data_IF_218483896970
#
_entry.id   IF_218483896970
#
_cell.length_a   1.000
_cell.length_b   1.000
_cell.length_c   1.000
_cell.angle_alpha   90.00
_cell.angle_beta   90.00
_cell.angle_gamma   90.00
#
_symmetry.space_group_name_H-M   'P 1'
#
loop_
_entity.id
_entity.type
_entity.pdbx_description
1 polymer ?
#
# COMPACT_ATOMS: atom_id res chain seq x y z
N UNK A 1 34.80 2.72 12.81
CA UNK A 1 35.55 1.92 11.72
C UNK A 1 35.06 0.60 11.22
N UNK A 2 33.51 0.56 10.29
CA UNK A 2 32.54 -0.85 10.07
C UNK A 2 31.54 0.19 10.12
N UNK A 3 31.62 0.83 8.67
CA UNK A 3 30.64 0.71 7.90
C UNK A 3 29.85 -0.18 7.60
N UNK A 4 28.98 -0.56 7.57
CA UNK A 4 27.77 -2.01 7.25
C UNK A 4 27.09 -0.74 5.78
N UNK A 5 27.96 -1.42 4.68
CA UNK A 5 27.39 -1.07 3.48
C UNK A 5 26.50 -2.44 2.79
N UNK A 6 25.20 -2.28 3.05
CA UNK A 6 24.56 -2.87 2.46
C UNK A 6 24.37 -2.51 0.71
N UNK A 7 25.46 -3.56 0.38
CA UNK A 7 25.64 -3.98 -0.52
C UNK A 7 24.33 -5.09 -1.25
N UNK A 8 23.21 -4.29 -1.59
CA UNK A 8 21.73 -5.52 -1.85
C UNK A 8 22.03 -6.44 -3.55
N UNK A 9 22.81 -7.48 -3.24
CA UNK A 9 22.56 -8.11 -3.80
C UNK A 9 21.75 -9.23 -4.02
N UNK A 10 20.47 -9.59 -4.92
CA UNK A 10 19.04 -10.14 -5.23
C UNK A 10 19.15 -11.07 -4.18
N UNK A 11 18.25 -10.62 -3.54
CA UNK A 11 18.30 -12.36 -2.45
C UNK A 11 17.85 -13.74 -3.54
N UNK A 12 19.10 -14.73 -3.36
CA UNK A 12 18.28 -15.90 -4.27
C UNK A 12 17.39 -16.78 -3.70
N UNK A 13 18.00 -16.95 -2.14
CA UNK A 13 17.13 -17.43 -1.12
C UNK A 13 16.09 -16.59 -0.20
N UNK A 14 15.16 -17.37 0.22
CA UNK A 14 14.19 -16.91 1.24
C UNK A 14 14.92 -16.57 2.30
N UNK A 15 14.44 -15.44 2.78
CA UNK A 15 15.37 -15.09 4.24
C UNK A 15 14.22 -15.15 5.31
N UNK A 16 14.67 -15.90 6.09
CA UNK A 16 13.50 -16.06 7.82
C UNK A 16 13.46 -14.64 8.54
N UNK A 17 13.01 -14.16 9.02
CA UNK A 17 12.38 -13.31 9.28
C UNK A 17 12.65 -13.39 11.21
N UNK A 18 13.94 -12.40 11.46
CA UNK A 18 14.43 -13.27 13.14
C UNK A 18 13.47 -11.79 14.05
N UNK A 19 13.40 -10.83 13.47
CA UNK A 19 12.83 -9.89 14.55
C UNK A 19 11.61 -8.87 14.05
N UNK A 20 10.63 -8.92 14.71
CA UNK A 20 9.55 -7.85 13.77
C UNK A 20 9.42 -6.82 13.36
N UNK A 21 9.46 -6.29 12.15
CA UNK A 21 10.20 -5.36 11.43
C UNK A 21 10.09 -4.19 12.07
N UNK A 22 7.85 -4.29 12.72
CA UNK A 22 7.55 -2.93 13.51
C UNK A 22 7.96 -2.97 15.45
N UNK A 23 7.58 -3.77 15.54
CA UNK A 23 8.18 -3.90 17.48
C UNK A 23 9.53 -4.38 17.58
N UNK A 24 10.31 -4.73 16.90
CA UNK A 24 11.43 -6.22 17.07
C UNK A 24 11.50 -6.91 18.29
N UNK A 25 9.79 -7.59 18.49
CA UNK A 25 9.36 -8.91 19.02
C UNK A 25 10.35 -9.69 18.25
N UNK A 26 10.86 -11.05 18.58
CA UNK A 26 11.23 -12.13 18.26
C UNK A 26 10.36 -13.32 18.36
N UNK A 27 9.10 -13.32 18.99
CA UNK A 27 8.09 -14.49 19.43
C UNK A 27 7.26 -14.02 18.02
N UNK A 28 6.87 -15.15 17.22
CA UNK A 28 5.97 -15.23 15.93
C UNK A 28 5.33 -16.75 15.84
N UNK A 29 4.41 -16.79 16.00
CA UNK A 29 3.23 -18.01 16.04
C UNK A 29 2.20 -18.31 14.73
N UNK A 30 2.34 -19.18 14.38
CA UNK A 30 1.64 -19.51 12.98
C UNK A 30 0.51 -19.37 12.84
N UNK A 31 0.07 -18.87 11.81
CA UNK A 31 -1.70 -18.50 11.46
C UNK A 31 -2.54 -19.55 10.65
N UNK A 32 -1.78 -19.49 9.14
CA UNK A 32 -1.83 -20.51 8.07
C UNK A 32 -1.17 -20.05 7.22
N UNK A 33 -0.97 -21.00 5.96
CA UNK A 33 -0.48 -21.17 4.66
C UNK A 33 -1.24 -20.20 3.52
N UNK A 34 -0.43 -19.52 2.70
CA UNK A 34 -1.11 -19.28 1.48
C UNK A 34 0.32 -19.52 0.68
N UNK A 35 -0.60 -20.79 -0.34
CA UNK A 35 0.59 -21.33 -1.21
C UNK A 35 1.97 -21.90 -0.32
N UNK A 36 2.55 -21.63 -0.80
CA UNK A 36 3.69 -21.89 0.17
C UNK A 36 4.62 -21.37 0.85
N UNK A 37 3.79 -20.41 1.46
CA UNK A 37 4.41 -19.64 2.50
C UNK A 37 3.46 -19.28 3.78
N UNK A 38 4.30 -19.39 4.78
CA UNK A 38 3.70 -19.17 6.27
C UNK A 38 2.95 -17.91 6.40
N UNK A 39 1.71 -17.74 6.84
CA UNK A 39 1.71 -16.02 7.14
C UNK A 39 1.77 -16.49 9.06
N UNK A 40 3.05 -15.49 9.63
CA UNK A 40 3.26 -16.02 10.66
C UNK A 40 2.16 -14.24 11.59
N UNK A 41 2.32 -14.17 12.74
CA UNK A 41 1.70 -13.11 13.95
C UNK A 41 2.81 -13.24 14.76
N UNK A 42 3.41 -11.59 14.89
CA UNK A 42 4.16 -10.94 16.17
C UNK A 42 3.23 -11.17 17.32
N UNK A 43 3.79 -11.84 18.43
CA UNK A 43 2.88 -12.04 19.53
C UNK A 43 2.77 -10.61 20.48
N UNK A 44 4.26 -9.88 20.00
CA UNK A 44 4.01 -8.43 20.85
C UNK A 44 3.53 -7.72 20.60
N UNK A 45 3.37 -7.09 18.97
CA UNK A 45 2.39 -6.04 18.37
C UNK A 45 1.29 -6.24 17.72
N UNK A 46 1.17 -7.75 16.83
CA UNK A 46 -0.17 -8.26 16.56
C UNK A 46 0.29 -7.75 14.83
N UNK A 47 1.68 -7.73 14.49
CA UNK A 47 1.59 -7.75 13.20
C UNK A 47 1.53 -8.82 12.09
N UNK A 48 1.26 -9.05 11.35
CA UNK A 48 1.06 -10.21 10.78
C UNK A 48 1.98 -10.02 9.20
N UNK A 49 2.81 -11.11 8.88
CA UNK A 49 3.78 -10.87 8.01
C UNK A 49 3.98 -12.94 7.19
N UNK A 50 4.56 -12.58 6.02
CA UNK A 50 5.10 -13.96 5.42
C UNK A 50 6.30 -14.06 6.09
N UNK A 51 6.84 -15.54 6.47
CA UNK A 51 8.04 -15.93 7.57
C UNK A 51 7.83 -17.40 6.76
N UNK A 52 9.53 -17.74 5.94
CA UNK A 52 10.29 -16.75 5.88
C UNK A 52 9.37 -16.21 4.28
N UNK A 53 10.10 -14.81 4.53
CA UNK A 53 9.89 -13.91 3.03
C UNK A 53 10.37 -14.32 1.56
N UNK A 54 9.79 -14.77 0.50
CA UNK A 54 9.83 -14.67 -0.59
C UNK A 54 11.05 -14.26 -1.13
N UNK A 55 12.16 -14.67 -2.01
CA UNK A 55 13.42 -14.58 -2.81
C UNK A 55 13.44 -13.63 -3.51
N UNK A 56 14.14 -12.58 -4.18
CA UNK A 56 13.93 -11.26 -4.74
C UNK A 56 13.42 -12.01 -5.97
N UNK A 57 14.61 -13.28 -6.49
CA UNK A 57 13.77 -14.07 -7.55
C UNK A 57 12.25 -14.11 -7.80
N UNK A 58 11.93 -14.52 -6.59
CA UNK A 58 10.09 -15.06 -6.11
C UNK A 58 9.57 -14.47 -6.53
N UNK A 59 9.88 -12.85 -6.07
CA UNK A 59 9.04 -11.70 -6.21
C UNK A 59 8.96 -11.22 -7.81
N UNK A 60 10.59 -11.20 -8.32
CA UNK A 60 10.43 -10.63 -9.71
C UNK A 60 9.64 -11.52 -10.90
N UNK A 61 9.60 -12.91 -10.33
CA UNK A 61 8.85 -13.75 -11.32
C UNK A 61 7.30 -13.67 -10.76
N UNK A 62 6.68 -13.19 -10.02
CA UNK A 62 5.06 -12.90 -9.71
C UNK A 62 4.99 -11.78 -10.17
N UNK A 63 6.16 -10.44 -9.92
CA UNK A 63 5.64 -9.34 -10.77
C UNK A 63 5.75 -9.30 -12.27
N UNK A 64 6.63 -10.26 -13.11
CA UNK A 64 6.42 -10.27 -14.10
C UNK A 64 5.20 -10.59 -14.83
N UNK A 65 4.68 -12.03 -14.45
CA UNK A 65 3.53 -12.74 -14.47
C UNK A 65 1.92 -11.83 -14.40
N UNK A 66 2.19 -10.96 -13.35
CA UNK A 66 1.42 -10.13 -12.71
C UNK A 66 1.18 -8.71 -12.37
N UNK A 67 2.01 -8.02 -13.19
CA UNK A 67 2.00 -6.73 -12.69
C UNK A 67 1.02 -5.67 -13.42
N UNK A 68 -0.05 -6.44 -14.08
CA UNK A 68 -1.23 -5.32 -14.44
C UNK A 68 -2.47 -6.93 -14.37
N UNK A 69 -3.47 -6.38 -12.98
CA UNK A 69 -4.68 -6.49 -12.98
C UNK A 69 -5.23 -5.75 -14.53
N UNK A 70 -4.79 -6.51 -15.35
CA UNK A 70 -6.03 -6.05 -16.85
C UNK A 70 -6.72 -6.88 -17.63
N UNK A 71 -7.67 -6.44 -18.58
CA UNK A 71 -7.91 -7.45 -19.73
C UNK A 71 -6.81 -7.71 -20.72
N UNK A 72 -6.95 -8.89 -21.30
CA UNK A 72 -5.71 -8.95 -22.18
C UNK A 72 -6.73 -8.13 -23.91
N UNK A 73 -8.02 -7.93 -23.35
CA UNK A 73 -8.82 -7.08 -24.95
C UNK A 73 -8.41 -5.88 -24.70
N UNK A 74 -8.19 -4.87 -25.52
CA UNK A 74 -8.08 -3.46 -25.53
C UNK A 74 -8.96 -2.32 -25.01
N UNK A 75 -10.38 -3.01 -25.42
CA UNK A 75 -11.60 -2.33 -24.34
C UNK A 75 -11.58 -2.88 -22.74
N UNK A 76 -10.67 -3.52 -22.26
CA UNK A 76 -10.97 -4.03 -21.32
C UNK A 76 -9.56 -3.40 -20.40
N UNK A 77 -8.30 -3.01 -21.14
CA UNK A 77 -7.32 -1.85 -20.93
C UNK A 77 -8.40 -1.03 -20.37
N UNK A 78 -8.76 -0.19 -21.46
CA UNK A 78 -9.22 0.96 -21.08
C UNK A 78 -10.19 1.13 -19.92
N UNK A 79 -11.14 0.33 -19.55
CA UNK A 79 -12.21 0.50 -18.79
C UNK A 79 -11.52 0.35 -17.36
N UNK A 80 -10.05 -0.67 -17.32
CA UNK A 80 -9.49 -0.54 -16.14
C UNK A 80 -8.54 0.57 -15.90
N UNK A 81 -8.17 1.03 -17.22
CA UNK A 81 -7.37 2.62 -17.14
C UNK A 81 -8.13 3.64 -16.70
N UNK A 82 -9.35 3.60 -17.12
CA UNK A 82 -10.47 4.93 -17.00
C UNK A 82 -10.86 4.71 -15.13
N UNK A 83 -11.39 3.12 -14.49
CA UNK A 83 -11.41 3.26 -13.19
C UNK A 83 -10.57 3.46 -12.35
N UNK A 84 -8.90 3.40 -12.82
CA UNK A 84 -7.76 3.93 -11.90
C UNK A 84 -7.80 5.47 -11.62
N UNK A 85 -7.63 6.02 -13.31
CA UNK A 85 -7.91 7.11 -13.03
C UNK A 85 -8.86 7.86 -12.17
N UNK A 86 -9.91 7.46 -11.96
CA UNK A 86 -11.29 7.90 -11.14
C UNK A 86 -10.87 7.46 -9.46
N UNK A 87 -10.24 6.27 -9.23
CA UNK A 87 -9.54 6.20 -8.12
C UNK A 87 -8.37 7.14 -7.72
N UNK A 88 -7.77 7.42 -8.99
CA UNK A 88 -6.83 8.27 -8.22
C UNK A 88 -6.88 10.14 -8.10
N UNK A 89 -7.83 10.60 -8.68
CA UNK A 89 -8.87 11.86 -8.58
C UNK A 89 -9.41 11.71 -6.94
N UNK A 90 -10.67 10.63 -6.57
CA UNK A 90 -10.39 10.43 -5.45
C UNK A 90 -9.71 10.50 -4.18
N UNK A 91 -8.21 10.27 -4.63
CA UNK A 91 -7.66 9.84 -3.45
C UNK A 91 -6.88 11.42 -3.62
N UNK A 92 -6.47 11.84 -4.45
CA UNK A 92 -6.01 13.32 -4.78
C UNK A 92 -7.02 14.83 -3.86
N UNK A 93 -8.54 14.44 -4.18
CA UNK A 93 -9.52 14.91 -3.44
C UNK A 93 -9.38 14.40 -1.74
N UNK A 94 -9.18 13.45 -1.47
CA UNK A 94 -8.94 13.37 -0.09
C UNK A 94 -7.66 13.77 0.60
N UNK A 95 -6.73 13.46 -0.52
CA UNK A 95 -4.94 14.50 0.16
C UNK A 95 -4.85 15.22 -0.03
N UNK A 96 -5.58 16.32 -1.01
CA UNK A 96 -5.73 17.74 -0.46
C UNK A 96 -7.00 18.32 0.78
N UNK A 97 -7.96 17.15 0.45
CA UNK A 97 -8.83 17.64 1.95
C UNK A 97 -8.05 17.61 3.75
N UNK A 98 -7.07 16.91 3.86
CA UNK A 98 -6.24 16.63 4.63
C UNK A 98 -5.15 16.99 4.83
N UNK A 99 -4.33 17.47 4.06
CA UNK A 99 -3.25 18.42 3.67
C UNK A 99 -3.83 19.71 3.91
N UNK A 100 -4.63 20.30 3.33
CA UNK A 100 -5.06 21.72 3.12
C UNK A 100 -4.52 21.89 2.05
N UNK A 101 -3.16 21.26 1.49
CA UNK A 101 -2.44 21.83 0.24
C UNK A 101 -3.09 21.80 -1.00
N UNK A 102 -2.69 22.88 -1.54
CA UNK A 102 -3.65 22.85 -3.03
C UNK A 102 -2.49 22.71 -4.17
N UNK A 103 -1.79 22.96 -3.93
CA UNK A 103 -0.15 22.76 -5.10
C UNK A 103 0.98 22.62 -4.48
N UNK A 104 2.04 22.13 -4.63
CA UNK A 104 3.09 22.10 -4.02
C UNK A 104 4.42 20.48 -4.48
N UNK A 105 5.36 20.49 -3.85
CA UNK A 105 5.87 19.40 -4.62
C UNK A 105 4.97 17.74 -4.25
N UNK A 106 4.95 16.91 -4.96
CA UNK A 106 4.58 15.80 -4.85
C UNK A 106 5.22 14.81 -4.98
N UNK A 107 5.47 13.93 -4.27
CA UNK A 107 6.21 12.64 -4.62
C UNK A 107 5.18 10.67 -4.64
N UNK A 108 5.03 10.76 -5.04
CA UNK A 108 4.27 9.30 -5.26
C UNK A 108 5.70 8.37 -5.26
N UNK A 109 5.39 7.57 -5.02
CA UNK A 109 6.27 5.96 -5.11
C UNK A 109 5.45 4.87 -4.88
N UNK A 110 5.99 4.07 -6.51
CA UNK A 110 5.19 2.83 -6.68
C UNK A 110 3.76 3.50 -7.56
N UNK A 111 4.39 4.69 -8.40
CA UNK A 111 3.49 5.59 -9.19
C UNK A 111 2.64 4.71 -10.57
N UNK A 112 2.91 3.44 -10.62
CA UNK A 112 2.49 2.68 -11.82
C UNK A 112 2.62 3.28 -13.05
N UNK A 113 1.27 2.92 -13.74
CA UNK A 113 1.61 3.35 -15.33
C UNK A 113 1.03 5.41 -14.77
N UNK A 114 1.17 5.91 -13.68
CA UNK A 114 1.11 7.27 -13.70
C UNK A 114 -0.43 8.07 -13.62
N UNK A 115 -1.32 7.60 -13.24
CA UNK A 115 -2.46 7.97 -12.97
C UNK A 115 -3.10 8.52 -11.89
N UNK A 116 -2.01 8.83 -11.16
CA UNK A 116 -2.28 10.00 -9.55
C UNK A 116 -1.27 10.94 -10.10
N UNK A 117 -0.36 11.00 -10.71
CA UNK A 117 0.87 11.96 -11.06
C UNK A 117 0.17 13.01 -12.15
N UNK A 118 -0.73 11.99 -13.21
CA UNK A 118 -1.16 13.02 -14.41
C UNK A 118 -2.52 14.15 -13.84
N UNK A 119 -3.12 13.19 -13.05
CA UNK A 119 -3.90 13.65 -11.70
C UNK A 119 -3.90 15.07 -10.92
N UNK A 120 -2.22 15.14 -10.47
CA UNK A 120 -1.89 16.43 -9.69
C UNK A 120 -1.18 16.44 -10.48
N UNK A 121 -0.76 16.37 -11.41
CA UNK A 121 -0.11 17.90 -12.62
C UNK A 121 -1.18 18.52 -13.11
N UNK A 122 -2.48 17.96 -13.40
CA UNK A 122 -3.28 18.77 -14.22
C UNK A 122 -3.91 19.55 -12.77
N UNK A 123 -3.92 19.42 -11.73
CA UNK A 123 -4.17 20.31 -10.81
C UNK A 123 -3.19 21.16 -10.06
N UNK A 124 -1.89 21.18 -10.94
CA UNK A 124 -1.15 22.41 -10.79
C UNK A 124 0.17 21.58 -9.65
N UNK A 125 0.07 19.87 -9.18
CA UNK A 125 1.53 20.02 -8.56
C UNK A 125 2.60 19.78 -9.07
N UNK A 126 3.52 19.85 -8.50
CA UNK A 126 5.35 19.61 -9.10
C UNK A 126 5.03 18.29 -8.97
N UNK A 127 4.97 17.58 -9.80
CA UNK A 127 5.01 15.72 -9.57
C UNK A 127 6.18 15.52 -9.44
N UNK A 128 6.28 14.33 -9.05
CA UNK A 128 7.60 13.48 -8.67
C UNK A 128 7.00 11.50 -8.97
N UNK A 129 7.65 10.75 -9.47
CA UNK A 129 6.90 9.57 -9.51
C UNK A 129 8.45 8.28 -9.29
N UNK A 130 8.22 7.63 -8.46
CA UNK A 130 9.38 6.42 -8.44
C UNK A 130 8.40 5.25 -8.83
N UNK A 131 9.21 4.54 -9.72
CA UNK A 131 8.80 3.15 -10.10
C UNK A 131 9.55 2.07 -10.31
N UNK A 132 9.07 1.03 -9.67
CA UNK A 132 10.67 -0.47 -9.90
C UNK A 132 10.20 -0.64 -11.24
N UNK A 133 9.24 -0.71 -12.54
CA UNK A 133 9.48 -1.28 -14.05
C UNK A 133 9.66 0.02 -14.31
N UNK A 134 10.18 -0.26 -15.36
CA UNK A 134 11.04 0.21 -16.17
C UNK A 134 10.08 0.84 -17.15
N UNK A 135 9.51 -0.30 -17.80
CA UNK A 135 8.22 -0.24 -18.72
C UNK A 135 7.15 0.88 -18.51
N UNK A 136 6.96 0.51 -17.38
CA UNK A 136 5.74 1.89 -16.58
C UNK A 136 6.33 3.28 -16.31
N UNK A 137 7.55 3.16 -15.94
CA UNK A 137 8.04 4.21 -15.91
C UNK A 137 8.23 5.32 -17.11
N UNK A 138 8.61 4.68 -18.60
CA UNK A 138 8.18 5.14 -20.09
C UNK A 138 7.09 5.98 -20.43
N UNK A 139 5.83 5.10 -19.82
CA UNK A 139 4.88 5.47 -19.95
C UNK A 139 4.42 6.79 -19.04
N UNK A 140 4.74 6.64 -18.15
CA UNK A 140 4.69 7.81 -17.09
C UNK A 140 5.54 8.92 -18.01
N UNK A 141 6.50 8.63 -18.42
CA UNK A 141 7.76 10.11 -18.91
C UNK A 141 6.91 10.49 -20.13
N UNK A 142 5.15 9.67 -20.93
CA UNK A 142 4.74 10.15 -21.97
C UNK A 142 3.91 10.55 -21.59
N UNK A 143 3.22 10.39 -20.72
CA UNK A 143 1.91 11.35 -20.33
C UNK A 143 2.03 12.55 -19.35
N UNK A 144 3.70 12.67 -18.71
CA UNK A 144 3.50 13.75 -17.40
C UNK A 144 4.41 14.90 -18.46
N UNK A 145 3.84 16.15 -18.64
CA UNK A 145 3.90 17.27 -19.01
C UNK A 145 5.72 17.64 -18.60
N UNK A 146 5.34 18.19 -16.77
CA UNK A 146 6.73 18.45 -16.46
C UNK A 146 7.12 18.21 -15.86
N UNK A 147 6.39 16.83 -14.97
CA UNK A 147 6.90 15.92 -13.63
C UNK A 147 7.44 15.31 -14.05
N UNK A 148 8.28 14.42 -13.30
CA UNK A 148 9.82 13.44 -13.48
C UNK A 148 9.53 12.18 -12.65
N UNK A 149 10.02 10.57 -13.50
CA UNK A 149 9.97 9.74 -12.79
C UNK A 149 10.83 9.06 -12.90
N UNK A 150 11.62 8.61 -11.76
CA UNK A 150 12.56 7.55 -11.26
C UNK A 150 12.47 6.33 -11.33
N UNK A 151 13.24 5.50 -12.09
CA UNK A 151 12.88 3.92 -12.11
C UNK A 151 14.16 3.69 -11.26
N UNK A 152 13.16 2.50 -10.49
CA UNK A 152 13.89 2.04 -9.24
C UNK A 152 13.50 1.84 -7.58
N UNK A 153 13.82 1.50 -6.46
CA UNK A 153 13.68 1.84 -5.43
C UNK A 153 13.47 3.37 -4.97
N UNK A 154 12.86 3.81 -3.73
CA UNK A 154 13.06 4.55 -3.02
C UNK A 154 14.21 5.24 -2.93
N UNK A 155 14.79 4.30 -2.04
CA UNK A 155 16.45 4.43 -1.57
C UNK A 155 17.49 4.72 -2.94
N UNK A 156 16.97 4.02 -3.91
CA UNK A 156 18.03 4.37 -4.72
C UNK A 156 18.05 5.83 -5.03
N UNK A 157 16.90 5.98 -5.07
CA UNK A 157 16.82 7.29 -6.43
C UNK A 157 17.48 8.75 -5.42
N UNK A 158 17.93 8.70 -4.21
CA UNK A 158 18.50 9.79 -3.06
C UNK A 158 18.38 11.00 -3.26
N UNK A 159 16.97 11.03 -3.10
CA UNK A 159 16.37 12.40 -3.28
C UNK A 159 16.73 13.08 -1.49
N UNK A 160 16.70 14.94 -2.05
CA UNK A 160 16.92 15.64 -0.88
C UNK A 160 16.62 15.28 0.58
N UNK A 161 16.71 15.72 1.19
CA UNK A 161 16.15 15.68 2.56
C UNK A 161 15.14 17.04 2.03
N UNK A 162 13.75 17.05 3.43
CA UNK A 162 12.97 18.07 3.20
C UNK A 162 12.50 18.59 1.93
N UNK A 163 12.30 17.94 0.66
CA UNK A 163 11.82 18.33 -0.29
C UNK A 163 10.23 18.26 -0.95
N UNK A 164 10.00 17.34 -0.23
CA UNK A 164 8.61 17.26 -0.64
C UNK A 164 7.14 17.34 0.55
N UNK A 165 6.15 18.76 -0.32
CA UNK A 165 4.76 18.67 0.71
C UNK A 165 3.79 17.33 0.76
N UNK A 166 4.10 16.93 -0.05
CA UNK A 166 3.20 15.24 -0.05
C UNK A 166 3.43 14.24 -0.37
N UNK A 167 3.51 12.66 0.17
CA UNK A 167 4.12 11.75 -0.33
C UNK A 167 2.63 11.02 -0.55
N UNK A 168 2.86 10.00 -1.40
CA UNK A 168 1.91 9.18 -1.71
C UNK A 168 2.16 7.70 -1.79
N UNK A 169 1.30 6.91 -1.43
CA UNK A 169 1.97 5.23 -1.17
C UNK A 169 0.47 4.66 -1.71
N UNK A 170 0.28 3.90 -2.50
CA UNK A 170 -1.29 3.68 -3.22
C UNK A 170 -0.57 2.24 -3.02
N UNK A 171 -1.20 0.88 -2.49
CA UNK A 171 -0.84 -0.42 -2.96
C UNK A 171 0.62 -0.75 -2.58
N UNK A 172 1.78 0.10 -2.17
CA UNK A 172 2.59 -0.17 -1.95
C UNK A 172 3.74 -1.21 -1.02
N UNK A 173 3.00 -0.81 0.61
CA UNK A 173 3.38 -0.32 1.99
C UNK A 173 3.70 -1.91 2.50
N UNK A 174 2.33 -3.17 1.70
CA UNK A 174 2.29 -4.41 2.15
C UNK A 174 3.24 -5.22 1.10
N UNK A 175 4.16 -4.31 0.51
CA UNK A 175 4.90 -5.39 -0.59
C UNK A 175 6.74 -4.99 0.11
N UNK A 176 7.02 -4.12 1.10
CA UNK A 176 7.87 -3.28 1.26
C UNK A 176 8.76 -4.62 2.73
N UNK A 177 9.52 -4.98 2.42
CA UNK A 177 10.74 -6.00 3.17
C UNK A 177 10.65 -5.79 4.49
N UNK A 178 11.16 -4.47 4.62
CA UNK A 178 11.30 -3.83 5.79
C UNK A 178 10.72 -2.07 5.85
N UNK A 179 9.28 -2.26 6.44
CA UNK A 179 8.71 -0.75 6.54
C UNK A 179 9.38 0.26 7.26
N UNK A 180 9.23 0.20 8.85
CA UNK A 180 10.00 1.08 9.44
C UNK A 180 11.27 1.62 8.55
N UNK A 181 12.03 1.30 8.28
CA UNK A 181 13.47 1.71 7.11
C UNK A 181 12.77 2.48 6.13
N UNK A 182 11.24 1.82 5.25
CA UNK A 182 11.02 3.14 4.17
C UNK A 182 10.49 3.92 4.80
N UNK A 183 9.59 3.95 6.29
CA UNK A 183 8.76 4.94 6.40
C UNK A 183 9.62 6.35 6.64
N UNK A 184 10.92 5.71 7.30
CA UNK A 184 11.58 7.04 7.94
C UNK A 184 12.60 7.59 6.54
N UNK A 185 12.71 6.85 5.63
CA UNK A 185 13.32 7.34 4.57
C UNK A 185 11.92 8.75 3.95
N UNK A 186 10.94 8.57 3.97
CA UNK A 186 9.55 9.20 3.14
C UNK A 186 9.70 10.41 4.50
N UNK A 187 9.86 10.23 5.69
CA UNK A 187 9.56 10.97 6.55
C UNK A 187 11.23 12.24 6.33
N UNK A 188 12.19 11.73 6.12
CA UNK A 188 13.27 12.04 5.76
C UNK A 188 12.76 13.32 4.52
N UNK A 189 12.72 12.56 3.63
CA UNK A 189 12.31 13.45 1.64
C UNK A 189 11.02 14.50 2.29
N UNK A 190 10.06 14.16 3.41
CA UNK A 190 9.07 15.05 3.38
C UNK A 190 9.67 16.28 3.96
N UNK A 191 9.27 17.78 4.20
CA UNK A 191 9.35 18.95 4.87
C UNK A 191 8.71 18.42 6.28
N UNK A 192 9.20 19.51 7.00
CA UNK A 192 8.63 19.61 8.12
C UNK A 192 6.76 20.06 8.01
N UNK A 193 5.84 19.59 8.59
CA UNK A 193 4.88 19.77 8.57
C UNK A 193 3.92 18.85 7.23
N UNK A 194 4.62 18.22 6.35
CA UNK A 194 4.35 17.24 4.76
C UNK A 194 3.98 16.59 5.82
N UNK A 195 2.88 16.23 4.41
CA UNK A 195 1.46 14.70 4.45
C UNK A 195 2.30 13.64 3.65
N UNK A 196 1.94 12.77 4.54
CA UNK A 196 1.98 11.20 4.09
C UNK A 196 0.58 10.75 3.85
N UNK A 197 0.21 10.44 2.68
CA UNK A 197 -0.71 9.44 2.03
C UNK A 197 -0.58 8.37 1.93
N UNK A 198 -1.59 7.08 2.72
CA UNK A 198 -1.04 5.46 2.13
C UNK A 198 -2.16 4.65 2.18
N UNK A 199 -2.42 5.02 0.52
CA UNK A 199 -3.43 3.57 0.63
C UNK A 199 -3.07 1.59 0.95
N UNK A 200 -3.53 1.09 1.33
CA UNK A 200 -3.10 -0.34 1.60
C UNK A 200 -4.21 -1.43 1.80
N UNK A 201 -4.22 -2.06 1.55
CA UNK A 201 -4.83 -3.49 2.56
C UNK A 201 -4.69 -3.48 3.87
N UNK A 202 -6.17 -4.00 4.29
CA UNK A 202 -6.40 -3.79 5.95
C UNK A 202 -6.85 -5.18 6.23
N UNK A 203 -6.29 -5.60 6.80
CA UNK A 203 -6.86 -7.23 8.03
C UNK A 203 -8.02 -7.10 8.79
N UNK A 204 -8.33 -6.12 9.01
CA UNK A 204 -9.39 -5.55 10.31
C UNK A 204 -10.65 -4.89 8.64
N UNK A 205 -10.43 -4.93 7.56
CA UNK A 205 -11.42 -4.22 6.65
C UNK A 205 -12.62 -5.56 6.93
N UNK A 206 -13.96 -4.99 6.15
CA UNK A 206 -14.81 -6.06 6.12
C UNK A 206 -14.73 -6.81 5.64
N UNK A 207 -14.29 -6.98 4.26
CA UNK A 207 -14.03 -8.16 3.22
C UNK A 207 -12.87 -9.19 3.99
N UNK A 208 -12.30 -8.49 4.75
CA UNK A 208 -10.90 -9.17 5.81
C UNK A 208 -11.97 -10.46 6.40
N UNK A 209 -12.95 -9.46 7.01
CA UNK A 209 -13.96 -10.03 8.36
C UNK A 209 -14.29 -11.59 7.65
N UNK A 210 -15.08 -11.46 6.45
CA UNK A 210 -15.97 -11.74 5.77
C UNK A 210 -15.70 -13.06 5.68
N UNK A 211 -14.44 -12.78 4.71
CA UNK A 211 -13.85 -14.08 4.31
C UNK A 211 -12.38 -14.55 4.72
N UNK A 212 -11.90 -14.18 6.15
CA UNK A 212 -11.02 -14.38 6.86
C UNK A 212 -9.98 -15.37 6.03
N UNK A 213 -8.97 -16.18 6.12
CA UNK A 213 -8.29 -16.93 5.22
C UNK A 213 -8.74 -16.92 3.90
N UNK A 214 -10.08 -16.69 3.18
CA UNK A 214 -10.02 -16.47 2.04
C UNK A 214 -10.12 -15.26 1.47
N UNK A 215 -9.67 -14.54 2.02
CA UNK A 215 -9.25 -13.22 2.29
C UNK A 215 -8.22 -12.72 0.65
N UNK A 216 -9.12 -11.71 -0.77
CA UNK A 216 -8.33 -12.15 -1.67
C UNK A 216 -6.82 -11.21 -1.52
N UNK A 217 -6.90 -10.26 -0.75
CA UNK A 217 -5.34 -10.04 -0.24
C UNK A 217 -4.55 -10.86 0.36
N UNK A 218 -4.76 -11.72 0.80
CA UNK A 218 -3.53 -12.82 1.15
C UNK A 218 -2.91 -13.32 0.20
N UNK A 219 -2.03 -12.18 -0.54
CA UNK A 219 -0.83 -12.58 -1.95
C UNK A 219 0.35 -13.00 -1.43
N UNK A 220 1.31 -13.86 -2.11
CA UNK A 220 2.32 -13.75 -2.06
C UNK A 220 3.19 -13.00 -2.15
N UNK A 221 2.74 -11.71 -3.00
CA UNK A 221 3.36 -10.58 -2.75
C UNK A 221 3.26 -9.42 -1.81
N UNK A 222 2.49 -10.01 -1.23
CA UNK A 222 1.97 -8.87 -0.15
C UNK A 222 2.94 -9.44 1.04
N UNK A 223 4.27 -9.17 1.29
CA UNK A 223 4.88 -9.76 2.45
C UNK A 223 4.51 -9.12 4.04
N UNK A 224 3.85 -8.36 4.20
CA UNK A 224 3.14 -7.85 5.09
C UNK A 224 1.94 -6.94 5.16
N UNK A 225 1.11 -8.13 6.36
CA UNK A 225 -0.43 -7.70 6.66
C UNK A 225 -0.36 -6.49 8.07
N UNK A 226 -1.32 -5.48 7.29
CA UNK A 226 -1.40 -4.62 8.07
C UNK A 226 -2.85 -4.33 8.91
N UNK A 227 -2.77 -4.52 10.02
CA UNK A 227 -4.28 -3.51 10.62
C UNK A 227 -4.39 -2.23 10.55
N UNK A 228 -5.15 -0.94 11.63
CA UNK A 228 -5.14 0.64 11.54
C UNK A 228 -4.17 0.56 12.61
N UNK A 229 -3.66 -0.32 14.02
CA UNK A 229 -2.94 -0.68 15.10
C UNK A 229 -1.80 -0.67 14.46
N UNK A 230 -1.33 -1.95 14.04
CA UNK A 230 0.07 -1.99 13.60
C UNK A 230 0.89 -0.97 12.72
N UNK A 231 -0.50 -0.79 11.65
CA UNK A 231 0.34 0.77 10.76
C UNK A 231 0.76 1.97 11.48
N UNK A 232 -0.65 2.66 12.22
CA UNK A 232 -0.30 4.05 13.11
C UNK A 232 1.21 3.14 14.03
N UNK A 233 0.90 2.06 14.41
CA UNK A 233 2.60 1.59 15.24
C UNK A 233 3.81 1.96 14.37
N UNK A 234 3.75 1.87 13.37
CA UNK A 234 4.53 1.84 12.13
C UNK A 234 4.82 2.91 11.66
N UNK A 235 4.23 3.67 11.29
CA UNK A 235 3.79 5.80 11.63
C UNK A 235 4.47 6.01 12.79
N UNK A 236 3.95 5.72 13.56
CA UNK A 236 4.11 6.57 15.15
C UNK A 236 5.83 6.03 15.16
N UNK A 237 6.19 5.24 15.12
CA UNK A 237 7.73 4.52 15.30
C UNK A 237 8.51 5.11 13.82
N UNK A 238 8.08 5.75 13.02
CA UNK A 238 9.07 6.36 11.83
C UNK A 238 8.60 7.89 11.78
N UNK A 239 8.31 8.92 12.83
CA UNK A 239 7.96 9.93 13.21
C UNK A 239 6.75 10.49 13.14
N UNK A 240 6.00 9.90 12.32
CA UNK A 240 5.04 10.39 11.79
C UNK A 240 3.76 11.19 13.03
N UNK A 241 2.98 11.68 12.82
CA UNK A 241 2.04 12.32 14.05
C UNK A 241 0.65 12.53 12.96
N UNK A 242 -0.46 12.78 14.32
CA UNK A 242 -1.92 13.38 13.68
C UNK A 242 -2.86 11.76 12.52
N UNK A 243 -2.14 10.64 12.92
CA UNK A 243 -2.37 9.54 12.26
C UNK A 243 -3.99 9.91 12.09
N UNK A 244 -4.79 9.51 10.61
CA UNK A 244 -6.02 9.96 10.82
C UNK A 244 -5.78 8.28 9.99
N UNK A 245 -7.37 7.56 10.36
CA UNK A 245 -7.33 6.24 9.71
C UNK A 245 -8.80 6.21 9.04
N UNK A 246 -8.95 6.17 7.74
CA UNK A 246 -10.56 5.79 6.93
C UNK A 246 -10.62 4.24 6.55
N UNK A 247 -12.00 4.15 6.27
CA UNK A 247 -12.54 3.21 4.93
C UNK A 247 -11.59 3.26 3.48
N UNK A 248 -10.85 1.95 3.75
CA UNK A 248 -10.44 2.26 2.07
C UNK A 248 -11.40 2.61 0.69
N UNK A 249 -11.64 3.59 0.31
CA UNK A 249 -12.71 4.02 -0.90
C UNK A 249 -11.61 3.66 -1.85
N UNK A 250 -12.37 3.20 -2.90
CA UNK A 250 -12.16 3.18 -4.14
C UNK A 250 -13.65 3.03 -5.56
N UNK A 251 -12.68 4.02 -6.56
CA UNK A 251 -13.60 4.41 -7.66
C UNK A 251 -13.31 2.26 -8.91
N UNK A 252 -14.53 1.82 -8.50
CA UNK A 252 -15.05 0.79 -8.71
C UNK A 252 -16.20 0.36 -10.13
N UNK A 253 -16.07 -0.44 -11.16
CA UNK A 253 -17.26 -0.91 -12.08
C UNK A 253 -17.74 -2.72 -11.06
N UNK A 254 -19.13 -2.79 -11.66
CA UNK A 254 -18.99 -3.94 -11.18
C UNK A 254 -18.52 -5.04 -11.51
N UNK A 255 -18.98 -4.73 -13.02
CA UNK A 255 -17.82 -5.57 -14.04
C UNK A 255 -16.62 -5.94 -13.57
N UNK A 256 -15.00 -4.86 -12.78
CA UNK A 256 -14.55 -4.77 -12.34
C UNK A 256 -13.94 -6.04 -11.17
N UNK A 257 -15.29 -5.47 -10.22
CA UNK A 257 -15.23 -6.62 -8.99
C UNK A 257 -15.44 -8.11 -9.66
N UNK A 258 -16.35 -8.01 -10.00
CA UNK A 258 -17.09 -9.46 -10.82
C UNK A 258 -15.32 -10.13 -11.58
N UNK A 259 -14.44 -9.03 -12.41
CA UNK A 259 -13.07 -9.62 -12.95
C UNK A 259 -12.38 -9.96 -11.56
N UNK A 260 -12.20 -9.65 -10.83
CA UNK A 260 -11.04 -9.33 -9.65
C UNK A 260 -12.08 -11.08 -8.50
N UNK A 261 -13.10 -11.34 -8.63
CA UNK A 261 -13.65 -12.32 -8.41
C UNK A 261 -13.68 -13.69 -9.43
N UNK A 262 -13.70 -13.47 -10.18
CA UNK A 262 -13.29 -14.54 -11.43
C UNK A 262 -11.69 -14.74 -11.34
N UNK A 263 -10.48 -13.68 -11.46
CA UNK A 263 -9.45 -14.48 -10.90
C UNK A 263 -8.60 -14.89 -9.51
N UNK A 264 -9.73 -14.42 -8.73
CA UNK A 264 -9.68 -14.69 -7.37
C UNK A 264 -10.94 -15.36 -6.32
N UNK A 265 -11.17 -16.72 -7.01
CA UNK A 265 -12.67 -17.19 -7.05
C UNK A 265 -12.83 -17.74 -5.13
N UNK A 266 -14.01 -16.80 -5.02
CA UNK A 266 -14.23 -17.04 -3.62
C UNK A 266 -15.47 -17.87 -3.93
N UNK A 267 -15.95 -19.07 -3.09
CA UNK A 267 -16.88 -20.00 -2.90
C UNK A 267 -18.05 -19.15 -2.64
N UNK A 268 -19.36 -19.28 -3.28
CA UNK A 268 -20.50 -18.42 -3.26
C UNK A 268 -20.35 -17.96 -3.83
N UNK A 269 -19.60 -16.67 -3.43
CA UNK A 269 -19.32 -15.08 -4.11
C UNK A 269 -19.17 -14.99 -5.55
N UNK A 270 -18.39 -15.56 -6.10
CA UNK A 270 -18.13 -15.28 -7.38
C UNK A 270 -19.07 -16.05 -8.34
N UNK A 271 -19.86 -17.21 -8.13
CA UNK A 271 -20.78 -17.60 -8.76
C UNK A 271 -22.21 -16.63 -8.89
N UNK A 272 -22.29 -16.04 -7.19
CA UNK A 272 -23.63 -15.03 -7.41
C UNK A 272 -23.08 -13.69 -8.18
N UNK A 273 -22.08 -13.85 -8.24
CA UNK A 273 -21.77 -12.31 -8.83
C UNK A 273 -21.71 -12.34 -10.19
N UNK A 274 -21.46 -13.35 -11.25
CA UNK A 274 -21.63 -13.86 -12.11
C UNK A 274 -23.08 -13.92 -12.76
N UNK A 275 -23.53 -14.75 -11.48
CA UNK A 275 -25.27 -14.53 -12.25
C UNK A 275 -26.06 -13.48 -12.00
N UNK A 276 -25.53 -12.68 -11.61
CA UNK A 276 -25.73 -10.98 -11.39
C UNK A 276 -25.91 -10.22 -13.12
N UNK A 277 -24.61 -10.49 -13.02
CA UNK A 277 -24.01 -9.81 -14.52
C UNK A 277 -24.76 -10.24 -15.26
N UNK A 278 -25.18 -11.47 -15.41
CA UNK A 278 -26.31 -12.05 -16.60
C UNK A 278 -27.19 -10.98 -16.61
N UNK A 279 -28.16 -10.97 -15.42
CA UNK A 279 -29.02 -9.91 -15.27
C UNK A 279 -29.24 -8.47 -15.59
N UNK A 280 -27.99 -8.28 -15.27
CA UNK A 280 -27.62 -6.87 -14.97
C UNK A 280 -27.19 -5.99 -16.44
N UNK A 281 -28.16 -4.80 -17.04
CA UNK A 281 -27.66 -4.11 -18.30
C UNK A 281 -26.15 -3.76 -18.15
N UNK A 282 -25.92 -3.46 -19.10
CA UNK A 282 -24.36 -3.19 -19.23
C UNK A 282 -23.91 -2.13 -19.05
N UNK A 283 -24.49 -0.93 -19.26
CA UNK A 283 -24.43 0.30 -18.89
C UNK A 283 -24.39 0.58 -17.27
N UNK A 284 -25.15 -0.38 -16.27
CA UNK A 284 -25.17 -0.79 -15.10
C UNK A 284 -23.90 -0.90 -14.46
N UNK A 285 -23.57 -2.31 -14.99
CA UNK A 285 -22.32 -2.97 -15.08
C UNK A 285 -20.75 -2.39 -14.38
N UNK A 286 -21.07 -1.08 -16.18
CA UNK A 286 -19.95 -0.60 -15.92
C UNK A 286 -19.71 1.28 -15.41
N UNK A 287 -20.77 1.20 -14.91
CA UNK A 287 -20.92 2.58 -14.28
C UNK A 287 -20.07 2.73 -13.23
N UNK A 288 -19.20 3.61 -12.59
CA UNK A 288 -18.18 3.56 -11.55
C UNK A 288 -18.84 4.75 -10.67
N UNK A 289 -18.54 3.60 -9.32
CA UNK A 289 -19.29 4.13 -7.93
C UNK A 289 -18.64 3.91 -7.22
N UNK A 290 -18.13 4.65 -5.47
CA UNK A 290 -17.79 4.99 -4.72
C UNK A 290 -17.85 3.57 -4.34
N UNK A 291 -16.87 2.52 -3.42
CA UNK A 291 -17.24 1.56 -2.71
C UNK A 291 -15.91 1.58 -1.92
N UNK A 292 -16.36 0.94 -0.72
CA UNK A 292 -15.18 0.65 0.14
C UNK A 292 -14.86 -0.87 -0.19
N UNK A 293 -13.60 -0.67 -0.05
CA UNK A 293 -12.18 -1.70 -0.86
C UNK A 293 -12.25 -2.77 0.57
N UNK A 294 -11.41 -3.37 0.53
CA UNK A 294 -10.55 -4.04 1.20
C UNK A 294 -9.59 -3.57 1.96
N UNK A 295 -9.16 -1.79 2.03
CA UNK A 295 -7.84 -1.12 2.57
C UNK A 295 -8.15 -0.45 3.24
N UNK A 296 -7.72 0.29 4.25
CA UNK A 296 -7.51 1.46 4.72
C UNK A 296 -7.00 2.62 3.77
N UNK A 297 -7.24 4.04 4.03
CA UNK A 297 -6.80 5.36 3.68
C UNK A 297 -6.17 6.06 4.83
N UNK A 298 -4.65 6.21 5.15
CA UNK A 298 -4.42 6.47 5.93
C UNK A 298 -3.31 7.82 5.81
N UNK A 299 -3.53 9.00 6.90
CA UNK A 299 -2.99 10.18 6.54
C UNK A 299 -2.48 10.55 7.81
N UNK A 300 -0.73 10.79 7.77
CA UNK A 300 -0.71 11.85 8.89
C UNK A 300 0.80 12.67 8.24
N UNK A 301 1.15 13.26 9.56
CA UNK A 301 1.82 14.47 9.12
C UNK A 301 3.40 14.40 9.65
N UNK A 302 4.54 14.46 8.85
CA UNK A 302 5.58 14.81 9.28
C UNK A 302 5.49 15.73 10.50
N UNK A 303 6.31 14.92 11.51
CA UNK A 303 6.45 15.92 13.01
C UNK A 303 7.73 15.52 13.24
N UNK A 304 8.73 17.21 13.48
CA UNK A 304 9.70 16.99 14.09
C UNK A 304 10.16 15.92 15.15
N UNK A 305 10.86 15.27 15.06
CA UNK A 305 11.28 14.19 16.45
C UNK A 305 11.38 14.94 17.88
N UNK A 306 10.80 16.03 18.02
CA UNK A 306 11.14 16.79 19.70
C UNK A 306 11.18 15.29 20.48
N UNK A 307 12.07 14.63 21.24
CA UNK A 307 12.15 14.03 22.22
C UNK A 307 11.10 14.39 23.21
N UNK A 308 9.67 14.08 23.29
CA UNK A 308 9.16 14.40 24.33
C UNK A 308 8.94 12.75 25.06
N UNK A 309 8.78 13.47 26.60
CA UNK A 309 9.17 12.09 27.31
C UNK A 309 7.78 11.25 27.64
N UNK A 310 7.36 10.45 27.18
CA UNK A 310 6.89 9.41 27.26
C UNK A 310 6.60 8.70 28.41
N UNK A 311 5.58 9.24 28.71
CA UNK A 311 4.57 8.77 30.24
C UNK A 311 4.09 7.75 30.20
N UNK A 312 4.84 6.94 29.99
CA UNK A 312 4.05 5.45 29.86
C UNK A 312 3.18 4.89 31.18
N UNK A 313 1.85 5.24 31.18
CA UNK A 313 0.77 5.04 32.33
C UNK A 313 0.68 4.15 31.93
N UNK A 314 1.41 2.65 33.14
CA UNK A 314 0.84 1.35 33.19
C UNK A 314 -0.06 1.05 34.66
N UNK A 315 -1.43 0.59 33.69
CA UNK A 315 -2.99 0.57 34.18
C UNK A 315 -2.66 -0.72 35.22
N UNK A 316 -2.18 -1.39 36.60
CA UNK A 316 -2.73 -2.72 36.65
C UNK A 316 -3.88 -2.66 36.35
N UNK A 317 -4.06 -3.98 35.86
CA UNK A 317 -5.22 -4.78 36.16
C UNK A 317 -5.50 -5.54 37.30
N UNK A 318 -5.99 -5.18 37.97
CA UNK A 318 -6.76 -5.84 39.43
C UNK A 318 -7.54 -7.18 38.52
N UNK A 319 -7.43 -8.38 38.32
CA UNK A 319 -8.11 -9.47 38.07
C UNK A 319 -8.59 -9.67 39.82
N UNK A 320 -10.06 -9.29 39.99
CA UNK A 320 -10.94 -9.69 41.00
C UNK A 320 -11.32 -10.72 40.59
N UNK A 321 -10.98 -11.75 40.99
CA UNK A 321 -11.47 -13.07 41.36
C UNK A 321 -12.92 -13.08 42.01
N UNK A 322 -13.75 -13.76 41.40
CA UNK A 322 -15.27 -14.11 42.08
C UNK A 322 -14.84 -15.15 42.55
#
# INVERSE_FOLDING_TARGET
MKTMSHTNHPATERQAVKTCHVCKGARFYYLFSISDYRVVRCDDCGLMFLNPQPSDDELTRIYDANYFLGSDTETGRQAVSEIKQATARLYLAETRRYSGLQYGRLLEIGCGDGDFLVAAEDEGWLVTGVEYSPTACEKVRRRLKNGQVHSGELAQAQFPAEQYDLCVLSDVIEHIRDPLVFLREIHRVLKPGGTLFVATPSIDSWSARFMKQKWMEFKTEHLTYFDRQTLQTALAKSGFRDVIVQSGWKILSFDYVKMHFERFPVPVVTPFLTFITRLMPRKMRLKHRQIVASGMMVFSRKSEVTPQPVLSVVVPAFNEVK
#
